data_IF_482442663185
#
_entry.id   IF_482442663185
#
_cell.length_a   1.000
_cell.length_b   1.000
_cell.length_c   1.000
_cell.angle_alpha   90.00
_cell.angle_beta   90.00
_cell.angle_gamma   90.00
#
_symmetry.space_group_name_H-M   'P 1'
#
loop_
_entity.id
_entity.type
_entity.pdbx_description
1 polymer ?
#
# COMPACT_ATOMS: atom_id res chain seq x y z
N UNK A 1 -14.01 13.74 7.08
CA UNK A 1 -13.56 14.11 5.51
C UNK A 1 -14.34 15.44 5.17
N UNK A 2 -13.53 16.09 4.37
CA UNK A 2 -14.10 17.48 3.85
C UNK A 2 -14.30 16.82 2.27
N UNK A 3 -15.57 17.02 1.58
CA UNK A 3 -16.02 17.18 0.23
C UNK A 3 -15.89 18.36 -0.60
N UNK A 4 -14.79 19.77 -0.70
CA UNK A 4 -14.87 20.45 -0.93
C UNK A 4 -15.76 20.89 -2.84
N UNK A 5 -16.01 19.33 -3.54
CA UNK A 5 -16.39 19.42 -4.62
C UNK A 5 -17.27 18.28 -4.95
N UNK A 6 -18.16 18.05 -4.05
CA UNK A 6 -19.12 17.27 -3.68
C UNK A 6 -18.67 16.17 -4.52
N UNK A 7 -17.56 14.85 -4.76
CA UNK A 7 -17.06 14.59 -5.35
C UNK A 7 -17.63 12.83 -5.32
N UNK A 8 -17.53 12.97 -4.24
CA UNK A 8 -18.29 11.39 -3.35
C UNK A 8 -19.69 11.00 -3.84
N UNK A 9 -19.61 9.80 -4.56
CA UNK A 9 -20.76 9.09 -5.07
C UNK A 9 -21.17 7.48 -4.43
N UNK A 10 -22.22 7.33 -4.57
CA UNK A 10 -22.86 6.32 -4.25
C UNK A 10 -22.74 5.37 -6.08
N UNK A 11 -22.12 3.90 -5.23
CA UNK A 11 -21.76 3.01 -6.70
C UNK A 11 -22.34 1.67 -6.20
N UNK A 12 -23.49 2.06 -6.72
CA UNK A 12 -24.54 0.14 -6.46
C UNK A 12 -24.26 -0.55 -7.51
N UNK A 13 -23.14 -1.75 -6.93
CA UNK A 13 -22.79 -2.90 -7.65
C UNK A 13 -22.97 -4.51 -6.65
N UNK A 14 -23.85 -5.22 -7.59
CA UNK A 14 -24.03 -6.88 -7.27
C UNK A 14 -24.98 -6.49 -5.84
N UNK A 15 -25.93 -5.99 -5.35
CA UNK A 15 -26.78 -6.14 -3.87
C UNK A 15 -25.54 -5.27 -3.12
N UNK A 16 -24.26 -4.77 -3.43
CA UNK A 16 -23.53 -4.01 -2.23
C UNK A 16 -23.69 -2.13 -2.73
N UNK A 17 -23.28 -1.24 -1.69
CA UNK A 17 -23.57 -0.19 -1.86
C UNK A 17 -21.84 0.22 -1.64
N UNK A 18 -21.05 1.09 -2.11
CA UNK A 18 -19.62 1.60 -2.19
C UNK A 18 -19.83 3.07 -2.73
N UNK A 19 -18.83 3.68 -1.96
CA UNK A 19 -18.73 5.25 -1.80
C UNK A 19 -17.02 5.15 -3.21
N UNK A 20 -17.34 6.21 -3.49
CA UNK A 20 -16.08 6.44 -4.70
C UNK A 20 -16.24 8.19 -4.96
N UNK A 21 -14.99 8.31 -4.92
CA UNK A 21 -14.35 9.87 -5.41
C UNK A 21 -14.67 9.75 -7.12
N UNK A 22 -15.65 10.10 -7.21
CA UNK A 22 -15.74 10.69 -8.58
C UNK A 22 -15.19 11.59 -9.24
N UNK A 23 -14.41 11.67 -10.44
CA UNK A 23 -13.41 12.66 -10.63
C UNK A 23 -14.18 13.61 -11.63
N UNK A 24 -15.39 13.37 -12.24
CA UNK A 24 -16.27 13.93 -13.00
C UNK A 24 -16.87 15.50 -12.15
N UNK A 25 -16.79 15.09 -11.10
CA UNK A 25 -17.22 16.38 -10.02
C UNK A 25 -16.45 17.71 -10.28
N UNK A 26 -14.96 17.07 -10.52
CA UNK A 26 -13.85 18.54 -11.34
C UNK A 26 -14.24 19.04 -13.03
N UNK A 27 -14.53 17.82 -13.31
CA UNK A 27 -15.23 18.34 -14.88
C UNK A 27 -16.56 19.32 -14.83
N UNK A 28 -17.42 19.05 -14.16
CA UNK A 28 -18.38 19.98 -14.30
C UNK A 28 -17.99 20.86 -13.21
N UNK A 29 -17.00 21.49 -12.62
CA UNK A 29 -16.05 22.89 -12.22
C UNK A 29 -15.62 23.34 -12.70
N UNK A 30 -15.45 22.89 -14.45
CA UNK A 30 -14.58 23.00 -15.16
C UNK A 30 -13.12 22.92 -16.08
N UNK A 31 -12.58 22.24 -15.03
CA UNK A 31 -11.20 21.16 -15.08
C UNK A 31 -10.90 20.32 -16.42
N UNK A 32 -10.83 20.38 -17.26
CA UNK A 32 -10.49 19.22 -18.51
C UNK A 32 -9.62 18.41 -17.88
N UNK A 33 -10.16 16.89 -17.93
CA UNK A 33 -9.45 15.77 -16.96
C UNK A 33 -8.84 14.98 -18.32
N UNK A 34 -9.51 15.04 -19.76
CA UNK A 34 -8.98 14.54 -20.80
C UNK A 34 -7.69 14.51 -21.21
N UNK A 35 -7.36 15.64 -20.52
CA UNK A 35 -5.94 15.41 -20.91
C UNK A 35 -4.72 15.42 -20.28
N UNK A 36 -4.90 14.35 -18.43
CA UNK A 36 -4.69 14.50 -17.72
C UNK A 36 -3.88 12.65 -18.20
N UNK A 37 -2.71 12.21 -17.45
CA UNK A 37 -2.69 10.78 -17.87
C UNK A 37 -3.35 10.30 -16.60
N UNK A 38 -3.35 8.75 -17.09
CA UNK A 38 -4.50 8.08 -15.91
C UNK A 38 -3.52 7.78 -14.79
N UNK A 39 -2.51 8.13 -14.47
CA UNK A 39 -1.56 7.56 -13.43
C UNK A 39 -2.07 9.35 -12.42
N UNK A 40 -1.86 10.30 -13.38
CA UNK A 40 -2.92 11.26 -12.30
C UNK A 40 -3.69 11.27 -12.20
N UNK A 41 -4.87 10.52 -12.77
CA UNK A 41 -6.12 10.42 -12.73
C UNK A 41 -6.25 9.70 -11.16
N UNK A 42 -5.26 8.52 -10.98
CA UNK A 42 -5.29 7.60 -9.80
C UNK A 42 -4.44 8.77 -8.67
N UNK A 43 -3.99 9.44 -8.69
CA UNK A 43 -3.86 10.64 -7.64
C UNK A 43 -4.49 11.81 -7.27
N UNK A 44 -5.34 12.25 -8.49
CA UNK A 44 -6.15 12.81 -8.20
C UNK A 44 -7.30 12.23 -7.21
N UNK A 45 -8.38 11.08 -7.68
CA UNK A 45 -8.75 10.01 -6.81
C UNK A 45 -8.52 10.17 -5.42
N UNK A 46 -7.08 9.72 -5.25
CA UNK A 46 -6.80 10.12 -3.94
C UNK A 46 -6.86 11.10 -3.27
N UNK A 47 -6.43 12.30 -3.44
CA UNK A 47 -6.44 13.95 -3.00
C UNK A 47 -8.04 14.08 -2.60
N UNK A 48 -8.58 13.66 -4.00
CA UNK A 48 -10.24 13.00 -3.53
C UNK A 48 -10.77 13.25 -2.36
N UNK A 49 -10.83 12.00 -2.25
CA UNK A 49 -10.64 10.78 -1.33
C UNK A 49 -10.15 10.96 0.00
N UNK A 50 -8.91 11.91 0.05
CA UNK A 50 -8.31 11.93 1.20
C UNK A 50 -8.81 13.55 1.85
N UNK A 51 -9.52 14.33 0.92
CA UNK A 51 -9.73 15.64 1.24
C UNK A 51 -9.85 15.92 3.16
N UNK A 52 -9.00 16.71 3.68
CA UNK A 52 -9.23 16.70 5.11
C UNK A 52 -9.13 18.34 5.22
N UNK A 53 -8.74 19.27 4.48
CA UNK A 53 -7.88 20.18 4.58
C UNK A 53 -7.23 20.88 5.47
N UNK A 54 -6.17 19.65 5.77
CA UNK A 54 -4.67 19.80 6.89
C UNK A 54 -3.90 19.06 5.66
N UNK A 55 -3.81 18.06 5.82
CA UNK A 55 -2.85 17.14 4.81
C UNK A 55 -3.14 17.00 3.34
N UNK A 56 -4.54 17.28 3.17
CA UNK A 56 -4.92 17.63 1.93
C UNK A 56 -6.35 18.46 1.72
N UNK A 57 -5.54 19.40 0.82
CA UNK A 57 -6.60 20.66 0.73
C UNK A 57 -7.45 20.63 -0.43
N UNK A 58 -8.42 21.55 -0.52
CA UNK A 58 -8.70 22.33 -1.76
C UNK A 58 -7.84 22.40 -2.87
N UNK A 59 -6.82 23.33 -2.60
CA UNK A 59 -5.65 23.75 -3.38
C UNK A 59 -5.03 22.76 -4.28
N UNK A 60 -4.25 21.50 -3.34
CA UNK A 60 -3.63 20.51 -3.73
C UNK A 60 -4.99 19.55 -5.21
N UNK A 61 -5.55 19.53 -4.77
CA UNK A 61 -6.60 18.85 -6.09
C UNK A 61 -6.76 19.90 -7.39
N UNK A 62 -7.05 21.07 -6.94
CA UNK A 62 -7.41 22.07 -7.82
C UNK A 62 -5.90 22.02 -9.10
N UNK A 63 -4.58 22.40 -8.02
CA UNK A 63 -3.29 22.63 -8.39
C UNK A 63 -2.79 20.71 -9.18
N UNK A 64 -3.77 19.64 -9.30
CA UNK A 64 -3.06 18.48 -10.05
C UNK A 64 -4.03 17.97 -11.08
N UNK A 65 -5.45 19.06 -10.64
CA UNK A 65 -6.41 18.91 -11.62
C UNK A 65 -5.96 20.02 -12.63
N UNK A 66 -5.38 20.85 -12.57
CA UNK A 66 -4.83 22.22 -13.41
C UNK A 66 -3.04 21.60 -14.00
N UNK A 67 -2.72 20.60 -13.62
CA UNK A 67 -1.49 19.95 -14.28
C UNK A 67 -0.71 20.27 -15.63
N UNK A 68 -0.35 20.74 -15.73
CA UNK A 68 0.25 21.09 -17.27
C UNK A 68 2.11 20.43 -17.78
N UNK A 69 1.96 19.54 -18.53
CA UNK A 69 3.36 19.06 -19.06
C UNK A 69 4.39 19.51 -19.11
N UNK A 70 4.31 20.68 -19.43
CA UNK A 70 5.27 21.71 -19.67
C UNK A 70 6.02 22.68 -18.80
N UNK A 71 5.01 22.48 -17.77
CA UNK A 71 5.18 23.11 -16.43
C UNK A 71 6.06 22.94 -15.13
N UNK A 72 7.47 23.61 -14.79
CA UNK A 72 8.20 23.18 -14.11
C UNK A 72 7.44 22.57 -12.87
N UNK A 73 7.43 21.76 -11.95
CA UNK A 73 6.96 22.28 -10.81
C UNK A 73 7.18 22.79 -9.89
N UNK A 74 5.96 22.84 -9.24
CA UNK A 74 5.98 24.20 -8.39
C UNK A 74 5.04 24.18 -6.56
N UNK A 75 4.82 23.06 -6.83
CA UNK A 75 3.98 22.24 -5.78
C UNK A 75 4.21 21.20 -5.64
N UNK A 76 4.24 20.71 -4.00
CA UNK A 76 4.15 18.98 -3.51
C UNK A 76 2.63 18.85 -3.32
N UNK A 77 2.38 17.57 -3.53
CA UNK A 77 0.92 16.98 -3.41
C UNK A 77 0.97 15.85 -1.71
N UNK A 78 0.55 15.74 -1.23
CA UNK A 78 0.02 14.65 -0.18
C UNK A 78 -0.17 13.23 -0.87
N UNK A 79 0.37 12.15 -0.87
CA UNK A 79 -0.38 10.81 -1.38
C UNK A 79 -0.21 9.47 -0.34
N UNK A 80 -1.40 9.05 -0.04
CA UNK A 80 -1.95 8.49 0.76
C UNK A 80 -2.12 7.06 0.34
N UNK A 81 -0.83 6.13 -0.51
CA UNK A 81 -1.12 4.81 -1.03
C UNK A 81 -2.40 3.89 0.02
N UNK A 82 -2.86 3.01 -1.17
CA UNK A 82 -3.76 2.37 -0.49
C UNK A 82 -3.42 1.08 0.52
N UNK A 83 -1.73 0.65 -0.37
CA UNK A 83 -0.88 -0.39 0.94
C UNK A 83 0.48 -0.50 0.88
N UNK A 84 1.46 -0.88 1.59
CA UNK A 84 2.71 -0.80 1.27
C UNK A 84 3.49 -2.37 1.24
N UNK A 85 4.00 -3.08 0.20
CA UNK A 85 5.16 -3.86 0.19
C UNK A 85 6.10 -4.12 0.71
N UNK A 86 6.20 -5.14 1.70
CA UNK A 86 7.94 -5.17 1.84
C UNK A 86 8.69 -6.46 1.52
N UNK A 87 9.58 -6.46 1.39
CA UNK A 87 10.35 -8.03 1.31
C UNK A 87 11.40 -8.32 2.92
N UNK A 88 11.75 -8.90 2.68
CA UNK A 88 12.29 -9.82 4.53
C UNK A 88 13.58 -8.74 4.65
N UNK A 89 14.57 -8.16 3.84
CA UNK A 89 15.94 -7.36 4.35
C UNK A 89 15.49 -6.36 4.60
N UNK A 90 14.51 -5.51 3.91
CA UNK A 90 14.14 -4.44 4.20
C UNK A 90 12.55 -4.68 5.19
N UNK A 91 12.06 -5.63 5.28
CA UNK A 91 10.63 -5.67 6.12
C UNK A 91 11.00 -5.56 7.73
N UNK A 92 12.50 -6.93 7.98
CA UNK A 92 12.92 -7.18 9.34
C UNK A 92 12.85 -5.68 10.02
N UNK A 93 13.88 -4.84 8.83
CA UNK A 93 14.17 -3.65 9.81
C UNK A 93 13.12 -2.38 10.40
N UNK A 94 11.97 -2.75 9.06
CA UNK A 94 10.83 -1.61 9.64
C UNK A 94 10.02 -2.51 10.80
N UNK A 95 10.09 -3.36 10.83
CA UNK A 95 9.44 -4.35 11.94
C UNK A 95 10.18 -4.26 13.27
N UNK A 96 11.27 -3.76 13.03
CA UNK A 96 12.56 -3.51 14.20
C UNK A 96 12.24 -2.03 14.76
N UNK A 97 11.88 -1.04 13.94
CA UNK A 97 11.82 0.26 13.88
C UNK A 97 10.67 0.69 14.47
N UNK A 98 8.95 -0.07 14.05
CA UNK A 98 7.98 -0.10 14.57
C UNK A 98 8.84 -0.53 16.02
N UNK A 99 8.74 -1.47 16.63
CA UNK A 99 9.05 -2.05 17.70
C UNK A 99 10.13 -0.99 18.74
N UNK A 100 10.71 -0.31 18.26
CA UNK A 100 11.86 0.38 18.94
C UNK A 100 10.89 1.88 18.93
N UNK A 101 10.00 2.37 18.57
CA UNK A 101 8.57 3.17 18.49
C UNK A 101 7.38 3.02 19.80
N UNK A 102 7.51 1.84 19.81
CA UNK A 102 6.53 1.03 21.37
C UNK A 102 7.65 1.19 22.33
N UNK A 103 8.59 0.99 22.02
CA UNK A 103 9.58 1.16 23.22
C UNK A 103 9.41 2.71 24.05
N UNK A 104 9.95 3.87 23.02
CA UNK A 104 9.93 4.97 23.28
C UNK A 104 8.72 5.72 23.70
N UNK A 105 7.37 5.08 22.42
CA UNK A 105 5.60 5.66 23.59
C UNK A 105 5.77 5.01 25.00
N UNK A 106 5.95 4.28 25.35
CA UNK A 106 6.16 3.71 26.51
C UNK A 106 6.82 4.58 27.29
N UNK A 107 8.20 4.86 27.35
CA UNK A 107 9.36 5.76 27.85
C UNK A 107 8.60 7.33 28.11
N UNK A 108 7.81 7.93 27.30
CA UNK A 108 7.12 8.85 27.05
C UNK A 108 5.84 9.33 27.88
N UNK A 109 5.27 7.79 28.14
CA UNK A 109 4.10 7.89 28.83
C UNK A 109 2.92 7.62 28.20
N UNK A 110 3.21 7.39 26.83
CA UNK A 110 2.17 7.11 25.84
C UNK A 110 1.36 5.92 25.47
N UNK A 111 0.81 5.89 24.79
CA UNK A 111 -0.07 4.01 24.42
C UNK A 111 0.68 3.66 23.66
N UNK A 112 1.46 2.23 23.52
CA UNK A 112 2.59 1.73 22.36
C UNK A 112 1.66 1.20 21.46
N UNK A 113 -0.02 0.57 21.78
CA UNK A 113 -0.78 0.15 20.91
C UNK A 113 -0.93 1.54 19.92
N UNK A 114 -1.15 2.76 19.68
CA UNK A 114 -0.93 3.58 18.65
C UNK A 114 0.38 3.09 17.44
N UNK A 115 1.49 3.20 18.09
CA UNK A 115 2.26 2.66 16.64
C UNK A 115 2.26 1.39 16.41
N UNK A 116 1.13 1.61 15.06
CA UNK A 116 0.51 0.16 14.09
C UNK A 116 0.64 1.09 12.91
N UNK A 117 1.08 0.01 12.21
CA UNK A 117 0.86 0.24 10.36
C UNK A 117 -0.86 0.50 10.02
N UNK A 118 -1.27 2.16 9.77
CA UNK A 118 -2.19 2.75 9.56
C UNK A 118 -3.42 1.55 8.30
N UNK A 119 -2.39 1.53 7.60
CA UNK A 119 -2.56 0.61 6.11
C UNK A 119 -1.92 -0.57 5.93
N UNK A 120 -2.51 -0.95 4.91
CA UNK A 120 -2.60 -2.78 5.27
C UNK A 120 -0.91 -2.83 4.78
N UNK A 121 -0.07 -3.89 5.02
CA UNK A 121 1.33 -3.66 5.01
C UNK A 121 1.53 -5.57 4.76
N UNK A 122 1.99 -6.00 3.19
CA UNK A 122 1.84 -7.12 3.24
C UNK A 122 3.94 -7.25 3.24
N UNK A 123 4.16 -8.42 3.68
CA UNK A 123 5.87 -8.84 3.82
C UNK A 123 6.14 -10.79 2.78
N UNK A 124 6.78 -10.00 1.45
CA UNK A 124 7.14 -11.32 1.55
C UNK A 124 8.43 -11.83 1.96
N UNK A 125 8.61 -13.01 2.10
CA UNK A 125 9.99 -13.61 2.37
C UNK A 125 10.35 -14.48 1.06
N UNK A 126 11.42 -13.97 1.03
CA UNK A 126 11.83 -14.27 -0.44
C UNK A 126 13.38 -13.96 -0.64
N UNK A 127 14.07 -12.93 -0.30
CA UNK A 127 15.77 -12.65 -0.13
C UNK A 127 16.13 -13.69 0.47
N UNK A 128 16.18 -14.95 1.28
CA UNK A 128 16.80 -15.52 2.01
C UNK A 128 17.05 -17.33 1.40
N UNK A 129 16.30 -17.33 0.60
CA UNK A 129 16.92 -18.96 -0.24
C UNK A 129 18.12 -18.70 -0.89
N UNK A 130 19.02 -19.59 -0.76
CA UNK A 130 20.43 -19.38 -1.32
C UNK A 130 20.24 -20.87 -2.42
N UNK A 131 20.86 -20.72 -3.67
CA UNK A 131 21.22 -22.20 -4.27
C UNK A 131 22.25 -22.60 -3.43
N UNK A 132 22.41 -23.71 -2.52
CA UNK A 132 23.32 -24.69 -2.22
C UNK A 132 23.62 -26.06 -2.77
N UNK A 133 22.28 -26.77 -3.26
CA UNK A 133 22.52 -27.47 -4.11
C UNK A 133 21.51 -27.39 -5.11
N UNK A 134 21.90 -28.26 -6.45
CA UNK A 134 21.57 -27.80 -7.72
C UNK A 134 21.54 -28.94 -8.69
N UNK A 135 20.37 -29.36 -9.84
CA UNK A 135 20.27 -30.09 -10.36
C UNK A 135 20.12 -31.40 -9.86
N UNK A 136 19.45 -31.79 -8.65
CA UNK A 136 19.09 -33.27 -8.62
C UNK A 136 17.63 -32.63 -7.84
N UNK A 137 16.88 -33.71 -7.82
CA UNK A 137 15.19 -33.91 -7.51
C UNK A 137 15.14 -33.72 -5.51
N UNK A 138 16.32 -33.90 -5.08
CA UNK A 138 16.30 -33.37 -3.63
C UNK A 138 16.93 -31.64 -3.36
N UNK A 139 17.36 -30.93 -4.40
CA UNK A 139 17.53 -29.56 -4.41
C UNK A 139 17.02 -28.79 -3.60
N UNK A 140 16.00 -28.64 -4.04
CA UNK A 140 14.84 -27.96 -3.07
C UNK A 140 14.71 -28.07 -1.97
N UNK A 141 14.61 -29.60 -1.47
CA UNK A 141 13.96 -29.67 -0.12
C UNK A 141 15.42 -29.20 0.62
N UNK A 142 16.34 -29.76 0.11
CA UNK A 142 17.62 -29.29 0.77
C UNK A 142 18.03 -27.75 1.37
N UNK A 143 17.86 -27.08 -0.22
CA UNK A 143 17.87 -25.52 -0.05
C UNK A 143 16.93 -24.88 0.81
N UNK A 144 15.46 -25.55 1.01
CA UNK A 144 14.97 -25.17 2.15
C UNK A 144 15.30 -24.95 3.34
N UNK A 145 15.77 -26.29 3.91
CA UNK A 145 15.96 -26.65 4.94
C UNK A 145 17.20 -25.75 5.56
N UNK A 146 18.32 -25.92 4.68
CA UNK A 146 18.99 -24.81 4.58
C UNK A 146 18.80 -23.25 5.09
N UNK A 147 17.78 -23.02 4.40
CA UNK A 147 17.53 -21.39 4.79
C UNK A 147 16.54 -21.19 5.70
N UNK A 148 15.79 -22.24 6.51
CA UNK A 148 15.42 -22.31 7.55
C UNK A 148 16.59 -22.23 8.83
N UNK A 149 16.80 -23.03 8.55
CA UNK A 149 18.41 -23.25 9.33
C UNK A 149 18.73 -21.97 9.82
N UNK A 150 19.32 -21.11 8.92
CA UNK A 150 19.96 -19.96 8.54
C UNK A 150 18.95 -18.57 9.26
N UNK A 151 18.02 -18.89 8.94
CA UNK A 151 16.82 -17.14 9.07
C UNK A 151 16.32 -17.83 10.65
N UNK A 152 15.98 -18.72 10.68
CA UNK A 152 15.66 -19.33 12.17
C UNK A 152 14.99 -17.72 12.91
N UNK A 153 15.68 -17.24 13.45
CA UNK A 153 15.65 -15.77 14.60
C UNK A 153 14.98 -14.84 13.50
N UNK A 154 14.96 -14.37 12.48
CA UNK A 154 13.84 -13.19 11.38
C UNK A 154 13.01 -13.95 11.40
N UNK A 155 12.59 -14.83 11.04
CA UNK A 155 11.20 -15.71 10.75
C UNK A 155 10.56 -15.55 11.93
N UNK A 156 11.16 -16.06 12.98
CA UNK A 156 10.58 -15.76 14.06
C UNK A 156 10.30 -14.85 14.55
N UNK A 157 10.78 -13.57 14.31
CA UNK A 157 10.45 -12.13 14.84
C UNK A 157 9.40 -11.19 14.18
N UNK A 158 9.42 -12.25 12.46
CA UNK A 158 8.27 -11.55 11.72
C UNK A 158 7.06 -12.59 11.64
N UNK A 159 7.14 -13.85 12.12
CA UNK A 159 5.99 -14.37 12.84
C UNK A 159 5.11 -13.29 14.64
N UNK A 160 6.24 -12.96 14.80
CA UNK A 160 5.66 -12.21 16.36
C UNK A 160 5.42 -10.74 15.94
N UNK A 161 6.08 -10.19 14.52
CA UNK A 161 5.78 -8.93 14.21
C UNK A 161 3.95 -9.09 13.54
N UNK A 162 3.76 -9.87 12.58
CA UNK A 162 2.34 -10.52 11.97
C UNK A 162 1.41 -11.12 12.95
N UNK A 163 1.65 -11.01 14.69
CA UNK A 163 0.59 -11.35 15.50
C UNK A 163 0.58 -9.89 16.79
N UNK A 164 1.69 -8.60 16.73
CA UNK A 164 1.75 -8.06 17.21
C UNK A 164 1.41 -6.57 17.04
N UNK A 165 1.33 -6.50 15.31
CA UNK A 165 0.67 -5.06 14.70
C UNK A 165 -0.64 -5.35 13.76
N UNK A 166 -1.36 -4.89 14.14
CA UNK A 166 -2.84 -4.78 12.64
C UNK A 166 -2.31 -4.72 11.83
N UNK A 167 -3.15 -5.24 10.58
CA UNK A 167 -2.82 -4.82 9.06
C UNK A 167 -1.57 -4.86 8.63
N UNK A 168 -0.50 -6.31 9.16
CA UNK A 168 0.51 -6.78 9.50
C UNK A 168 0.15 -7.89 8.75
N UNK A 169 0.66 -8.21 7.23
CA UNK A 169 0.79 -9.77 7.05
C UNK A 169 1.95 -10.32 6.30
N UNK A 170 2.56 -11.19 6.74
CA UNK A 170 3.95 -12.19 6.07
C UNK A 170 3.27 -13.59 5.13
N UNK A 171 3.48 -13.09 4.07
CA UNK A 171 3.71 -14.16 2.66
C UNK A 171 4.84 -15.28 3.58
N UNK A 172 4.78 -16.58 3.88
CA UNK A 172 6.15 -17.58 4.28
C UNK A 172 7.07 -17.69 2.72
N UNK A 173 8.52 -17.98 3.83
CA UNK A 173 9.40 -18.34 2.54
C UNK A 173 8.63 -19.54 1.48
N UNK A 174 9.66 -19.62 0.40
CA UNK A 174 9.24 -20.75 -0.69
C UNK A 174 7.81 -20.64 -1.42
N UNK A 175 7.08 -19.42 -1.38
CA UNK A 175 5.73 -19.16 -2.27
C UNK A 175 6.20 -18.63 -3.22
N UNK A 176 6.82 -17.87 -3.33
CA UNK A 176 7.79 -16.96 -4.35
C UNK A 176 8.06 -15.86 -4.40
N UNK A 177 8.69 -15.21 -5.32
CA UNK A 177 9.05 -14.01 -5.64
C UNK A 177 8.44 -12.69 -5.08
N UNK A 178 8.36 -11.98 -4.27
CA UNK A 178 7.89 -10.46 -4.23
C UNK A 178 6.88 -10.16 -5.15
N UNK A 179 7.38 -9.66 -6.01
CA UNK A 179 6.64 -8.97 -7.60
C UNK A 179 5.66 -10.15 -8.17
N UNK A 180 6.08 -11.21 -8.77
CA UNK A 180 5.59 -12.28 -8.82
C UNK A 180 3.91 -12.64 -7.64
N UNK A 181 4.66 -12.78 -6.64
CA UNK A 181 3.77 -12.55 -5.64
C UNK A 181 2.42 -11.44 -5.72
N UNK A 182 3.36 -10.72 -5.81
CA UNK A 182 1.89 -9.02 -5.55
C UNK A 182 1.50 -9.37 -7.19
N UNK A 183 1.76 -9.97 -8.40
CA UNK A 183 1.09 -9.71 -9.58
C UNK A 183 -0.45 -10.87 -9.27
N UNK A 184 0.25 -11.74 -8.94
CA UNK A 184 -0.66 -13.28 -8.89
C UNK A 184 -1.77 -13.12 -7.78
N UNK A 185 -1.38 -12.59 -6.68
CA UNK A 185 -1.87 -12.93 -5.58
C UNK A 185 -2.50 -11.78 -4.39
N UNK A 186 -1.72 -10.83 -3.95
CA UNK A 186 -1.90 -9.69 -3.32
C UNK A 186 -2.12 -8.79 -4.38
N UNK A 187 -2.33 -8.24 -5.63
CA UNK A 187 -3.06 -6.92 -6.39
C UNK A 187 -4.68 -7.26 -6.45
N UNK A 188 -4.84 -6.33 -6.08
CA UNK A 188 -6.37 -6.20 -5.80
C UNK A 188 -7.02 -5.43 -7.03
N UNK A 189 -6.61 -4.63 -7.71
CA UNK A 189 -7.07 -3.79 -8.86
C UNK A 189 -7.59 -2.48 -8.14
N UNK A 190 -9.17 -3.10 -7.99
CA UNK A 190 -9.96 -2.19 -6.80
C UNK A 190 -9.78 -2.66 -5.33
N UNK A 191 -9.16 -1.37 -4.40
CA UNK A 191 -9.26 -1.32 -2.96
C UNK A 191 -10.89 -1.21 -2.57
N UNK A 192 -11.20 -2.26 -1.48
CA UNK A 192 -12.91 -1.95 -0.93
C UNK A 192 -12.22 -2.16 0.57
N UNK A 193 -12.67 -0.70 1.27
CA UNK A 193 -12.44 0.06 2.45
C UNK A 193 -13.43 -0.83 3.00
N UNK A 194 -12.73 -1.12 4.89
CA UNK A 194 -14.84 -0.93 6.02
C UNK A 194 -15.22 -0.32 5.56
N UNK A 195 -16.57 -1.16 5.71
CA UNK A 195 -17.58 -0.15 5.79
C UNK A 195 -17.96 0.64 6.84
N UNK A 196 -18.39 1.94 6.62
CA UNK A 196 -18.98 2.77 7.75
C UNK A 196 -20.60 3.01 7.30
N UNK A 197 -21.15 2.91 8.19
CA UNK A 197 -22.92 3.10 7.84
C UNK A 197 -23.34 1.97 6.86
N UNK A 198 -22.47 0.95 6.73
CA UNK A 198 -22.96 0.04 5.62
C UNK A 198 -22.63 0.77 3.96
N UNK A 199 -22.39 1.38 4.10
CA UNK A 199 -20.64 1.66 2.64
C UNK A 199 -19.37 1.80 3.17
N UNK A 200 -19.01 0.84 1.88
CA UNK A 200 -17.54 0.60 1.76
C UNK A 200 -17.01 1.43 0.63
N UNK A 201 -16.25 2.02 0.84
CA UNK A 201 -15.34 3.10 -0.32
C UNK A 201 -14.77 1.73 -0.70
N UNK A 202 -14.54 2.14 -2.24
CA UNK A 202 -13.82 1.39 -3.27
C UNK A 202 -13.02 2.86 -4.51
N UNK A 203 -11.27 2.10 -4.34
CA UNK A 203 -10.69 3.25 -4.75
C UNK A 203 -9.21 2.14 -5.56
N UNK A 204 -8.74 2.85 -6.48
CA UNK A 204 -7.64 2.49 -6.72
C UNK A 204 -6.48 1.52 -6.25
N UNK A 205 -6.21 0.13 -6.19
CA UNK A 205 -5.14 -0.16 -5.65
C UNK A 205 -3.37 0.75 -6.10
N UNK A 206 -3.12 0.95 -5.19
CA UNK A 206 -2.35 1.84 -5.08
C UNK A 206 -1.29 1.09 -4.13
N UNK A 207 0.61 1.65 -4.21
CA UNK A 207 1.05 0.94 -3.27
C UNK A 207 2.59 2.02 -3.42
N UNK A 208 3.11 1.95 -2.17
CA UNK A 208 4.76 1.86 -2.14
C UNK A 208 5.20 0.85 -1.55
N UNK A 209 6.53 0.33 -1.84
CA UNK A 209 7.68 -1.17 -1.47
C UNK A 209 8.98 -0.37 -1.35
N UNK A 210 9.46 -1.51 -0.49
CA UNK A 210 10.68 -1.33 -0.29
C UNK A 210 11.57 -1.84 -1.06
N UNK A 211 11.12 -2.14 -2.49
CA UNK A 211 12.16 -2.44 -3.26
C UNK A 211 11.87 -1.83 -4.73
N UNK A 212 13.38 -1.63 -5.16
CA UNK A 212 13.31 -0.82 -6.51
C UNK A 212 12.11 -1.43 -7.37
N UNK A 213 11.99 -3.09 -8.02
CA UNK A 213 11.34 -3.23 -8.81
C UNK A 213 9.89 -3.52 -8.58
N UNK A 214 9.25 -2.86 -6.98
CA UNK A 214 7.40 -2.41 -6.87
C UNK A 214 7.19 -2.47 -8.18
N UNK A 215 7.46 -1.30 -9.33
CA UNK A 215 7.13 -0.47 -10.47
C UNK A 215 6.48 -2.28 -11.30
N UNK A 216 7.10 -3.05 -10.91
CA UNK A 216 6.48 -3.95 -12.15
C UNK A 216 4.61 -4.22 -11.96
N UNK A 217 4.38 -3.95 -11.01
CA UNK A 217 2.93 -3.79 -10.58
C UNK A 217 1.95 -3.26 -11.58
N UNK A 218 2.58 -2.25 -11.76
CA UNK A 218 2.08 -0.84 -12.86
C UNK A 218 1.79 -1.27 -14.39
N UNK A 219 2.32 -2.76 -14.42
CA UNK A 219 1.68 -3.43 -15.46
C UNK A 219 0.19 -3.79 -15.53
N UNK A 220 -0.28 -4.01 -14.66
CA UNK A 220 -1.51 -4.67 -13.99
C UNK A 220 -2.69 -3.16 -13.65
N UNK A 221 -1.95 -1.76 -13.62
CA UNK A 221 -2.61 -0.54 -13.81
C UNK A 221 -2.73 -0.16 -12.45
N UNK A 222 -1.84 -0.95 -11.18
CA UNK A 222 -1.86 -0.49 -9.78
C UNK A 222 -0.06 0.70 -9.11
#
# INVERSE_FOLDING_TARGET
>A
MKDSFHSHKTLELAGRRYRVAHLGALEAQGFDLTRLPFALKILLENLLRREDGEAVTRDDVEYLAGWQAAAEPSQEIAFMPARVLLQDFTGVPAVVDLAAMRDAMLELGGDPQRINPLQPVELVIDHSVQVDEYGSAAALLINKEREFERNYERYAFLRWGQSAFDNFKVVPPATGIVHQVNLEYLARGVMVGDAQDGVSWAYPDTLVGTDSHTTMINGLGV
#
